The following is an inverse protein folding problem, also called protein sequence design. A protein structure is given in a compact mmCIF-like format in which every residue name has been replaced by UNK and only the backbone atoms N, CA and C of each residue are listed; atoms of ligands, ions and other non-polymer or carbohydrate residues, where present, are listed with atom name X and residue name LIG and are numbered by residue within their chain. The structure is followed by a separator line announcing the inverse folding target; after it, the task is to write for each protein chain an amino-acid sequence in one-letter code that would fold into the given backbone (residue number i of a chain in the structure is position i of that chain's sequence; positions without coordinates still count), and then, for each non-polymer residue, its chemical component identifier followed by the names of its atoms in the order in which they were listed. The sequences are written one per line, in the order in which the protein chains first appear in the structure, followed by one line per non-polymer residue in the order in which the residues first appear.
data_IF_793930570140
#
_entry.id   IF_793930570140
#
_cell.length_a   1.000
_cell.length_b   1.000
_cell.length_c   1.000
_cell.angle_alpha   90.00
_cell.angle_beta   90.00
_cell.angle_gamma   90.00
#
_symmetry.space_group_name_H-M   'P 1'
#
loop_
_entity.id
_entity.type
_entity.pdbx_description
1 polymer ?
#
# COMPACT_ATOMS: atom_id res chain seq x y z
N UNK A 1 -17.31 -29.92 -36.80
CA UNK A 1 -18.08 -28.49 -37.37
C UNK A 1 -17.33 -27.13 -36.60
N UNK A 2 -17.11 -25.84 -36.94
CA UNK A 2 -16.15 -25.07 -36.49
C UNK A 2 -16.96 -24.45 -35.10
N UNK A 3 -16.66 -24.44 -34.31
CA UNK A 3 -17.13 -23.63 -32.38
C UNK A 3 -16.62 -22.29 -33.27
N UNK A 4 -17.97 -21.40 -32.61
CA UNK A 4 -17.09 -19.92 -32.54
C UNK A 4 -16.25 -19.70 -31.38
N UNK A 5 -15.59 -18.62 -31.49
CA UNK A 5 -14.58 -18.46 -30.55
C UNK A 5 -15.24 -18.10 -29.28
N UNK A 6 -13.78 -18.04 -28.40
CA UNK A 6 -14.58 -17.93 -27.21
C UNK A 6 -15.13 -16.33 -26.70
N UNK A 7 -14.30 -15.76 -26.99
CA UNK A 7 -14.38 -14.33 -27.28
C UNK A 7 -15.53 -13.64 -27.88
N UNK A 8 -15.95 -14.25 -28.84
CA UNK A 8 -17.26 -13.76 -29.60
C UNK A 8 -18.58 -14.72 -29.17
N UNK A 9 -18.48 -15.59 -28.28
CA UNK A 9 -18.99 -16.02 -27.16
C UNK A 9 -20.07 -15.39 -26.17
N UNK A 10 -18.78 -14.78 -25.56
CA UNK A 10 -18.56 -14.03 -24.46
C UNK A 10 -19.06 -12.51 -25.03
N UNK A 11 -18.91 -12.05 -26.13
CA UNK A 11 -19.81 -10.87 -26.67
C UNK A 11 -21.00 -10.87 -26.95
N UNK A 12 -21.33 -11.99 -27.26
CA UNK A 12 -23.14 -12.30 -27.38
C UNK A 12 -23.86 -12.27 -26.30
N UNK A 13 -22.90 -12.35 -25.33
CA UNK A 13 -24.15 -11.99 -23.96
C UNK A 13 -24.42 -10.86 -24.06
N UNK A 14 -24.03 -9.72 -24.63
CA UNK A 14 -23.93 -8.32 -24.43
C UNK A 14 -24.85 -7.81 -26.03
N UNK A 15 -23.89 -8.43 -27.03
CA UNK A 15 -24.52 -8.17 -28.05
C UNK A 15 -25.09 -8.41 -29.08
N UNK A 16 -26.63 -8.13 -29.95
CA UNK A 16 -27.19 -8.91 -30.88
C UNK A 16 -26.56 -9.75 -31.34
N UNK A 17 -27.37 -11.15 -31.39
CA UNK A 17 -27.04 -12.39 -32.06
C UNK A 17 -27.34 -12.28 -33.62
N UNK A 18 -26.32 -12.37 -34.54
CA UNK A 18 -26.56 -12.61 -35.64
C UNK A 18 -27.74 -13.90 -36.23
N UNK A 19 -28.25 -13.70 -37.16
CA UNK A 19 -29.18 -14.75 -38.02
C UNK A 19 -27.88 -16.11 -38.08
N UNK A 20 -26.96 -15.91 -38.42
CA UNK A 20 -25.55 -16.99 -38.94
C UNK A 20 -25.33 -17.77 -37.49
N UNK A 21 -25.19 -16.63 -36.56
CA UNK A 21 -24.79 -17.02 -34.89
C UNK A 21 -25.97 -18.11 -34.44
N UNK A 22 -27.32 -17.35 -34.89
CA UNK A 22 -28.39 -18.57 -34.03
C UNK A 22 -28.79 -19.47 -34.44
N UNK A 23 -28.70 -19.29 -35.92
CA UNK A 23 -28.72 -21.30 -37.02
C UNK A 23 -27.34 -21.76 -36.03
N UNK A 24 -25.81 -21.22 -36.14
CA UNK A 24 -25.18 -22.15 -35.27
C UNK A 24 -25.72 -22.99 -34.14
N UNK A 25 -25.83 -21.58 -33.38
CA UNK A 25 -26.38 -22.23 -31.59
C UNK A 25 -27.72 -23.19 -31.78
N UNK A 26 -28.36 -23.27 -32.91
CA UNK A 26 -29.19 -24.49 -32.88
C UNK A 26 -29.21 -25.39 -32.70
N UNK A 27 -27.59 -25.70 -33.28
CA UNK A 27 -27.41 -27.14 -33.92
C UNK A 27 -26.06 -27.62 -33.02
N UNK A 28 -25.34 -26.58 -32.42
CA UNK A 28 -24.00 -26.93 -31.43
C UNK A 28 -24.22 -26.43 -30.03
N UNK A 29 -24.70 -27.79 -29.84
CA UNK A 29 -25.26 -27.40 -28.27
C UNK A 29 -24.11 -27.27 -26.81
N UNK A 30 -22.72 -27.07 -27.69
CA UNK A 30 -21.55 -27.17 -26.63
C UNK A 30 -21.49 -25.50 -26.84
N UNK A 31 -21.78 -24.54 -27.93
CA UNK A 31 -21.60 -23.28 -28.30
C UNK A 31 -22.80 -22.77 -27.06
N UNK A 32 -24.13 -23.50 -27.11
CA UNK A 32 -24.94 -22.53 -26.54
C UNK A 32 -24.87 -22.85 -25.24
N UNK A 33 -24.40 -24.07 -24.63
CA UNK A 33 -24.36 -23.89 -23.42
C UNK A 33 -22.97 -23.19 -23.01
N UNK A 34 -22.02 -23.03 -23.68
CA UNK A 34 -21.21 -22.08 -23.18
C UNK A 34 -22.05 -20.36 -23.28
N UNK A 35 -22.44 -20.23 -23.96
CA UNK A 35 -23.26 -19.02 -23.94
C UNK A 35 -23.97 -18.96 -22.85
N UNK A 36 -25.34 -19.74 -22.42
CA UNK A 36 -26.14 -19.82 -21.29
C UNK A 36 -25.03 -19.86 -20.02
N UNK A 37 -23.50 -20.16 -20.03
CA UNK A 37 -23.09 -19.44 -18.86
C UNK A 37 -22.48 -18.19 -18.84
N UNK A 38 -21.84 -17.43 -19.79
CA UNK A 38 -21.78 -16.48 -19.81
C UNK A 38 -23.13 -15.05 -19.90
N UNK A 39 -24.03 -15.40 -20.23
CA UNK A 39 -25.29 -14.88 -19.61
C UNK A 39 -25.57 -14.91 -18.32
N UNK A 40 -25.37 -16.18 -17.68
CA UNK A 40 -25.58 -16.58 -16.77
C UNK A 40 -25.00 -15.95 -15.67
N UNK A 41 -23.54 -15.88 -15.75
CA UNK A 41 -22.23 -14.80 -15.08
C UNK A 41 -23.10 -13.45 -14.91
N UNK A 42 -23.34 -12.67 -16.20
CA UNK A 42 -23.53 -11.40 -16.45
C UNK A 42 -25.06 -11.43 -15.28
N UNK A 43 -25.77 -11.55 -15.80
CA UNK A 43 -27.18 -11.56 -14.63
C UNK A 43 -27.05 -12.02 -13.40
N UNK A 44 -26.13 -12.72 -12.62
CA UNK A 44 -25.48 -12.77 -11.64
C UNK A 44 -24.81 -11.45 -11.16
N UNK A 45 -24.15 -10.87 -11.81
CA UNK A 45 -23.01 -9.49 -11.44
C UNK A 45 -23.95 -8.10 -11.19
N UNK A 46 -24.99 -8.66 -12.31
CA UNK A 46 -26.02 -7.18 -12.42
C UNK A 46 -27.00 -7.45 -10.91
N UNK A 47 -27.63 -9.09 -10.33
CA UNK A 47 -28.23 -8.85 -9.38
C UNK A 47 -27.30 -8.68 -8.38
N UNK A 48 -25.66 -8.95 -8.22
CA UNK A 48 -24.80 -7.96 -6.75
C UNK A 48 -24.94 -6.91 -7.04
N UNK A 49 -24.54 -5.82 -8.30
CA UNK A 49 -25.05 -4.27 -8.27
C UNK A 49 -26.02 -4.00 -7.97
N UNK A 50 -26.76 -4.48 -8.45
CA UNK A 50 -28.21 -3.36 -7.69
C UNK A 50 -28.55 -3.78 -6.11
N UNK A 51 -28.40 -5.12 -5.57
CA UNK A 51 -28.08 -5.18 -4.00
C UNK A 51 -27.27 -4.17 -3.58
N UNK A 52 -26.19 -3.43 -4.37
CA UNK A 52 -25.15 -2.78 -3.89
C UNK A 52 -25.78 -1.18 -4.15
N UNK A 53 -26.90 -0.54 -4.83
CA UNK A 53 -27.21 0.10 -5.62
C UNK A 53 -28.15 0.95 -4.43
N UNK A 54 -28.87 0.46 -3.16
CA UNK A 54 -29.98 0.97 -2.39
C UNK A 54 -28.88 1.49 -1.23
N UNK A 55 -27.12 1.48 -0.94
CA UNK A 55 -26.30 1.98 -0.44
C UNK A 55 -25.52 3.41 -1.36
N UNK A 56 -26.55 3.68 -2.11
CA UNK A 56 -25.65 5.05 -2.92
C UNK A 56 -25.88 6.19 -1.86
N UNK A 57 -26.59 6.46 -1.10
CA UNK A 57 -26.42 7.65 -0.02
C UNK A 57 -26.66 7.25 1.33
N UNK A 58 -25.35 7.57 1.73
CA UNK A 58 -24.50 7.48 3.16
C UNK A 58 -25.67 8.45 4.02
N UNK A 59 -26.05 9.88 3.56
CA UNK A 59 -26.80 10.43 4.06
C UNK A 59 -27.76 9.83 4.91
N UNK A 60 -28.31 8.87 4.15
CA UNK A 60 -29.99 8.33 4.15
C UNK A 60 -29.77 6.73 5.21
N UNK A 61 -28.83 6.06 4.68
CA UNK A 61 -27.99 5.10 5.68
C UNK A 61 -27.84 5.62 7.28
N UNK A 62 -26.95 6.58 7.06
CA UNK A 62 -26.45 7.62 8.46
C UNK A 62 -27.69 7.55 9.22
N UNK A 63 -28.60 8.15 8.58
CA UNK A 63 -29.75 8.54 9.51
C UNK A 63 -30.79 7.81 10.23
N UNK A 64 -30.57 6.28 9.25
CA UNK A 64 -31.25 5.20 9.67
C UNK A 64 -30.61 4.52 10.75
N UNK A 65 -29.29 4.26 10.89
CA UNK A 65 -28.25 3.47 11.96
C UNK A 65 -28.28 4.67 12.78
N UNK A 66 -28.45 5.87 12.62
CA UNK A 66 -28.68 6.84 13.87
C UNK A 66 -29.85 6.77 14.57
N UNK A 67 -30.91 6.74 13.49
CA UNK A 67 -32.32 6.02 14.51
C UNK A 67 -32.28 4.85 14.91
N UNK A 68 -31.90 3.99 14.48
CA UNK A 68 -31.48 2.75 15.35
C UNK A 68 -30.37 2.49 16.36
N UNK A 69 -30.26 3.75 16.80
CA UNK A 69 -29.03 4.03 18.02
C UNK A 69 -27.34 2.93 17.70
N UNK A 70 -27.00 2.86 16.45
CA UNK A 70 -25.76 1.91 16.07
C UNK A 70 -24.63 3.09 16.34
N UNK A 71 -25.23 4.22 15.59
CA UNK A 71 -24.57 5.21 15.66
C UNK A 71 -24.51 5.96 16.94
N UNK A 72 -23.73 6.13 18.11
CA UNK A 72 -23.61 6.61 19.03
C UNK A 72 -22.45 7.70 18.96
N UNK A 73 -23.50 9.55 19.24
CA UNK A 73 -22.67 10.01 19.02
C UNK A 73 -21.59 10.63 20.25
N UNK A 74 -21.69 10.22 20.89
CA UNK A 74 -21.77 10.59 22.63
C UNK A 74 -20.02 10.24 22.69
N UNK A 75 -19.13 9.45 21.99
CA UNK A 75 -18.11 8.40 22.58
C UNK A 75 -17.03 9.10 21.77
N UNK A 76 -16.82 10.35 21.00
CA UNK A 76 -16.21 11.35 20.42
C UNK A 76 -15.46 12.25 21.32
N UNK A 77 -16.31 12.68 22.35
CA UNK A 77 -16.08 14.16 23.20
C UNK A 77 -15.31 13.62 24.82
N UNK A 78 -15.50 12.59 25.22
CA UNK A 78 -14.94 11.47 26.61
C UNK A 78 -13.85 10.86 26.26
N UNK A 79 -13.87 10.56 24.91
CA UNK A 79 -12.38 10.29 24.19
C UNK A 79 -11.28 10.63 24.21
N UNK A 80 -11.78 12.03 23.80
CA UNK A 80 -10.64 13.69 23.62
C UNK A 80 -9.97 13.79 24.93
N UNK A 81 -10.57 13.96 25.78
CA UNK A 81 -10.16 14.12 27.47
C UNK A 81 -9.54 13.27 28.04
N UNK A 82 -9.10 11.94 27.75
CA UNK A 82 -8.78 10.92 28.18
C UNK A 82 -7.53 10.75 27.57
N UNK A 83 -7.37 10.58 26.40
CA UNK A 83 -5.98 10.54 25.62
C UNK A 83 -5.34 11.48 25.79
N UNK A 84 -5.94 13.36 26.10
CA UNK A 84 -4.78 14.11 26.16
C UNK A 84 -4.24 13.95 27.07
N UNK A 85 -4.45 13.34 28.85
CA UNK A 85 -4.06 12.99 29.31
C UNK A 85 -3.05 11.54 29.26
N UNK A 86 -3.05 10.67 28.63
CA UNK A 86 -2.34 9.67 28.33
C UNK A 86 -0.59 9.90 27.24
N UNK A 87 -1.07 11.08 26.42
CA UNK A 87 -0.34 11.65 25.57
C UNK A 87 1.32 12.22 26.36
N UNK A 88 0.93 12.69 27.54
CA UNK A 88 2.05 13.40 27.87
C UNK A 88 2.97 12.19 28.75
N UNK A 89 2.43 11.03 29.26
CA UNK A 89 3.35 10.18 30.44
C UNK A 89 4.41 9.11 28.82
N UNK A 90 3.73 9.03 27.71
CA UNK A 90 4.50 8.48 26.91
C UNK A 90 5.99 9.51 25.97
N UNK A 91 5.80 10.62 26.29
CA UNK A 91 7.17 11.10 25.97
C UNK A 91 8.08 11.13 26.40
N UNK A 92 8.15 10.99 27.70
CA UNK A 92 8.97 10.74 28.95
C UNK A 92 9.72 8.88 28.64
N UNK A 93 8.47 8.24 28.56
CA UNK A 93 9.69 7.14 28.04
C UNK A 93 10.06 6.61 26.61
N UNK A 94 9.76 7.42 25.92
CA UNK A 94 10.50 7.50 24.63
C UNK A 94 12.34 7.89 24.70
N UNK A 95 12.26 9.27 25.46
CA UNK A 95 13.95 9.57 25.63
C UNK A 95 14.57 8.99 26.15
N UNK A 96 13.67 7.77 27.07
CA UNK A 96 14.76 6.73 27.90
C UNK A 96 15.31 5.77 27.32
N UNK A 97 14.37 5.05 26.32
CA UNK A 97 15.17 4.04 25.48
C UNK A 97 15.90 4.88 24.34
N UNK A 98 15.47 5.56 23.62
CA UNK A 98 16.92 6.52 23.00
C UNK A 98 18.32 6.39 23.41
N UNK A 99 18.02 6.52 24.74
CA UNK A 99 19.58 6.94 25.54
C UNK A 99 20.26 5.47 25.92
N UNK A 100 19.17 4.29 26.46
CA UNK A 100 19.61 3.10 26.66
C UNK A 100 19.96 1.99 25.48
N UNK A 101 19.47 2.23 24.43
CA UNK A 101 19.67 1.38 23.35
C UNK A 101 20.85 1.41 22.29
N UNK A 102 21.65 2.56 22.24
CA UNK A 102 22.62 3.50 21.54
C UNK A 102 23.96 2.88 22.04
N UNK A 103 24.34 1.83 22.79
CA UNK A 103 25.85 1.84 23.11
C UNK A 103 26.15 0.06 23.15
N UNK A 104 26.04 -0.90 22.00
CA UNK A 104 26.73 -1.74 21.83
C UNK A 104 27.38 -1.86 20.15
N UNK A 105 28.66 -1.53 20.07
CA UNK A 105 29.02 -2.56 18.63
C UNK A 105 29.87 -1.27 17.55
N UNK A 106 30.71 -0.43 18.19
CA UNK A 106 31.43 0.31 17.07
C UNK A 106 33.37 0.23 17.39
N UNK A 107 33.77 -0.68 17.71
CA UNK A 107 35.03 -0.73 18.19
C UNK A 107 35.58 -2.64 17.95
N UNK A 108 36.47 -2.61 16.83
CA UNK A 108 37.91 -3.52 16.98
C UNK A 108 37.72 -3.52 14.66
N UNK A 109 38.95 -2.64 13.95
CA UNK A 109 38.71 -2.45 13.10
C UNK A 109 39.79 -2.08 12.70
N UNK A 110 41.05 -1.62 13.25
CA UNK A 110 41.83 -1.14 12.73
C UNK A 110 43.12 -1.78 11.88
N UNK A 111 42.58 -1.64 10.43
CA UNK A 111 43.84 -2.32 10.06
C UNK A 111 44.18 -1.31 8.73
N UNK A 112 45.07 -0.97 9.33
CA UNK A 112 45.93 -0.11 8.11
C UNK A 112 46.10 -0.45 6.86
N UNK A 113 45.63 0.39 5.75
CA UNK A 113 46.62 0.05 4.84
C UNK A 113 46.64 1.51 3.90
N UNK A 114 47.69 1.87 4.39
CA UNK A 114 48.64 2.70 3.10
C UNK A 114 48.83 2.16 2.26
N UNK A 115 47.87 2.77 0.99
CA UNK A 115 48.80 2.33 -0.08
C UNK A 115 48.59 3.96 -0.99
N UNK A 116 49.50 4.45 -1.04
CA UNK A 116 49.92 5.81 -1.25
C UNK A 116 50.11 5.06 -3.32
N UNK A 117 49.29 6.37 -3.98
CA UNK A 117 49.88 6.98 -4.87
C UNK A 117 48.89 8.04 -6.14
N UNK A 118 49.32 9.05 -6.31
CA UNK A 118 47.79 10.46 -6.67
C UNK A 118 47.98 10.52 -8.35
N UNK A 119 46.89 10.69 -8.81
CA UNK A 119 46.90 11.24 -10.07
C UNK A 119 46.25 12.40 -10.21
N UNK A 120 46.53 13.56 -11.10
CA UNK A 120 46.15 14.51 -11.50
C UNK A 120 45.02 14.92 -12.45
N UNK A 121 44.01 16.29 -12.45
CA UNK A 121 43.39 16.74 -12.99
C UNK A 121 43.01 15.95 -14.65
N UNK A 122 42.04 16.60 -14.58
CA UNK A 122 41.07 16.51 -16.02
C UNK A 122 39.45 17.47 -15.67
N UNK A 123 39.59 18.73 -15.94
CA UNK A 123 38.82 20.21 -16.61
C UNK A 123 37.72 19.31 -17.65
N UNK A 124 36.67 19.84 -17.33
CA UNK A 124 35.52 19.91 -18.60
C UNK A 124 34.54 20.98 -17.83
N UNK A 125 34.41 22.00 -18.06
CA UNK A 125 33.54 23.46 -17.88
C UNK A 125 31.96 22.97 -18.97
N UNK A 126 30.96 22.79 -18.16
CA UNK A 126 30.23 23.09 -19.14
C UNK A 126 28.91 24.20 -18.01
N UNK A 127 28.20 25.67 -18.64
CA UNK A 127 27.92 26.43 -17.82
C UNK A 127 26.50 26.22 -16.58
N UNK A 128 26.37 26.97 -15.63
CA UNK A 128 25.57 27.70 -14.65
C UNK A 128 24.17 27.73 -15.13
N UNK A 129 23.39 27.37 -13.90
CA UNK A 129 22.35 28.18 -13.35
C UNK A 129 22.23 28.03 -12.51
N UNK A 130 22.66 29.51 -11.59
CA UNK A 130 22.41 30.20 -10.23
C UNK A 130 20.97 30.10 -9.83
N UNK A 131 20.97 30.16 -8.36
CA UNK A 131 21.24 30.68 -7.38
C UNK A 131 20.59 29.82 -6.21
N UNK A 132 21.78 29.85 -5.31
CA UNK A 132 21.33 29.50 -4.01
C UNK A 132 22.51 28.82 -2.97
N UNK A 133 23.16 28.40 -3.20
CA UNK A 133 24.49 27.51 -2.53
C UNK A 133 25.33 28.39 -1.52
N UNK A 134 25.14 28.53 -0.19
CA UNK A 134 26.64 28.91 0.87
C UNK A 134 26.87 27.70 1.03
N UNK A 135 28.58 27.48 0.32
CA UNK A 135 29.19 25.97 0.50
C UNK A 135 30.23 26.46 2.09
N UNK A 136 29.80 25.52 2.95
CA UNK A 136 30.93 25.76 3.86
C UNK A 136 31.74 24.65 3.28
N UNK A 137 33.22 24.69 3.63
CA UNK A 137 33.41 23.21 3.05
C UNK A 137 34.59 22.97 4.44
N UNK A 138 34.06 22.04 4.70
CA UNK A 138 34.74 21.36 5.82
C UNK A 138 34.89 19.72 5.31
N UNK A 139 35.95 18.90 5.25
CA UNK A 139 35.90 17.57 4.91
C UNK A 139 35.03 16.28 5.62
N UNK A 140 34.15 15.71 5.00
CA UNK A 140 32.89 15.18 5.47
C UNK A 140 31.97 14.91 4.31
N UNK A 141 31.56 13.85 4.11
CA UNK A 141 30.07 14.19 2.88
C UNK A 141 29.05 14.80 3.31
N UNK A 142 29.05 15.54 2.55
CA UNK A 142 27.64 16.85 2.32
C UNK A 142 26.57 16.09 2.34
N UNK A 143 25.99 15.25 3.15
CA UNK A 143 24.55 15.40 3.10
C UNK A 143 23.59 17.03 2.88
N UNK A 144 23.76 17.01 1.72
CA UNK A 144 22.90 18.72 1.14
C UNK A 144 21.02 17.97 2.01
N UNK A 145 21.26 18.57 2.88
CA UNK A 145 19.93 18.77 3.41
C UNK A 145 18.79 19.86 2.46
N UNK A 146 18.64 19.34 1.29
CA UNK A 146 18.44 20.16 0.20
C UNK A 146 16.42 20.28 0.32
N UNK A 147 15.72 20.21 1.41
CA UNK A 147 14.43 20.56 1.65
C UNK A 147 14.07 21.37 0.24
N UNK A 148 13.52 20.01 -0.67
CA UNK A 148 13.27 20.74 -1.82
C UNK A 148 12.41 21.79 -2.21
N UNK A 149 12.44 22.88 -2.53
CA UNK A 149 11.35 23.93 -2.94
C UNK A 149 10.68 23.34 -3.81
N UNK A 150 9.30 23.61 -4.55
CA UNK A 150 9.30 23.33 -5.56
C UNK A 150 8.31 24.54 -6.00
N UNK A 151 8.76 25.14 -7.07
CA UNK A 151 7.86 26.04 -7.65
C UNK A 151 6.33 26.01 -8.48
N UNK A 152 5.94 24.79 -8.28
CA UNK A 152 4.56 24.15 -9.29
C UNK A 152 4.03 23.47 -8.73
N UNK A 153 3.16 22.83 -8.67
CA UNK A 153 2.23 21.79 -8.09
C UNK A 153 2.56 20.77 -9.19
N UNK A 154 2.66 20.67 -10.41
CA UNK A 154 3.21 19.63 -11.21
C UNK A 154 4.70 19.36 -10.81
N UNK A 155 5.31 20.08 -10.86
CA UNK A 155 7.00 19.61 -10.55
C UNK A 155 7.11 18.71 -8.98
N UNK A 156 6.02 19.63 -8.19
CA UNK A 156 6.32 18.51 -7.16
C UNK A 156 5.48 17.11 -6.98
N UNK A 157 4.22 16.90 -8.04
CA UNK A 157 4.11 15.78 -7.95
C UNK A 157 4.56 14.93 -9.04
N UNK A 158 5.39 15.33 -9.89
CA UNK A 158 6.44 14.13 -10.66
C UNK A 158 7.47 13.94 -10.26
N UNK A 159 8.03 14.65 -8.90
CA UNK A 159 9.31 14.51 -7.76
C UNK A 159 8.61 13.95 -7.02
N UNK A 160 7.53 13.49 -6.58
CA UNK A 160 6.76 12.82 -5.45
C UNK A 160 6.90 11.35 -6.08
N UNK A 161 6.32 11.23 -7.32
CA UNK A 161 5.87 10.26 -8.24
C UNK A 161 7.15 9.21 -8.15
N UNK A 162 8.33 9.80 -8.81
CA UNK A 162 9.93 9.67 -8.73
C UNK A 162 10.18 9.47 -7.60
N UNK A 163 10.13 9.92 -6.55
CA UNK A 163 10.91 9.52 -5.02
C UNK A 163 10.00 7.77 -4.75
N UNK A 164 9.23 7.88 -4.68
CA UNK A 164 8.23 6.68 -4.63
C UNK A 164 8.51 5.59 -5.17
N UNK A 165 8.87 5.86 -6.86
CA UNK A 165 9.65 4.22 -7.59
C UNK A 165 11.11 4.31 -7.27
N UNK A 166 11.93 5.40 -6.87
CA UNK A 166 13.29 5.23 -6.49
C UNK A 166 13.21 4.29 -5.11
N UNK A 167 12.00 4.62 -3.88
CA UNK A 167 12.19 4.12 -2.60
C UNK A 167 11.51 2.67 -3.01
N UNK A 168 10.73 2.48 -4.22
CA UNK A 168 10.02 0.71 -3.97
C UNK A 168 11.09 0.20 -4.68
N UNK A 169 12.38 0.53 -5.77
CA UNK A 169 13.10 -0.07 -6.18
C UNK A 169 14.49 -0.18 -4.93
N UNK A 170 14.79 0.81 -4.09
CA UNK A 170 15.75 0.75 -2.68
C UNK A 170 15.33 -0.51 -2.05
N UNK A 171 13.94 -0.42 -1.36
CA UNK A 171 13.28 -1.50 -0.94
C UNK A 171 13.32 -2.85 -1.44
N UNK A 172 13.40 -3.06 -2.71
CA UNK A 172 13.58 -4.66 -3.30
C UNK A 172 14.77 -4.82 -3.33
N UNK A 173 15.70 -4.15 -3.76
CA UNK A 173 17.35 -4.32 -3.98
C UNK A 173 17.53 -4.49 -2.26
N UNK A 174 17.27 -4.05 -1.12
CA UNK A 174 17.42 -4.29 0.11
C UNK A 174 16.84 -5.60 0.57
N UNK A 175 15.60 -6.45 0.31
CA UNK A 175 15.28 -7.03 0.93
C UNK A 175 16.07 -8.63 -0.33
N UNK A 176 16.28 -7.96 -1.20
CA UNK A 176 16.92 -9.27 -1.88
C UNK A 176 18.50 -8.96 -1.69
N UNK A 177 19.01 -8.52 -0.99
CA UNK A 177 20.43 -8.53 -0.66
C UNK A 177 20.49 -8.27 0.79
N UNK A 178 19.59 -8.45 2.01
CA UNK A 178 19.64 -8.53 3.23
C UNK A 178 19.09 -9.87 3.83
N UNK A 179 20.95 -10.60 3.57
CA UNK A 179 21.08 -11.83 4.46
C UNK A 179 21.36 -11.56 5.76
N UNK A 180 20.66 -10.85 6.57
CA UNK A 180 20.91 -10.78 8.29
C UNK A 180 19.34 -10.98 8.39
N UNK A 181 18.56 -11.00 7.59
CA UNK A 181 16.80 -11.75 7.60
C UNK A 181 16.71 -13.31 7.74
N UNK A 182 17.55 -14.05 6.96
CA UNK A 182 17.46 -15.62 6.56
C UNK A 182 17.40 -16.05 7.81
N UNK A 183 17.95 -15.69 9.07
CA UNK A 183 17.74 -16.25 10.79
C UNK A 183 16.57 -15.60 10.97
N UNK A 184 15.63 -14.72 10.40
CA UNK A 184 14.31 -14.09 10.85
C UNK A 184 13.16 -14.49 10.31
N UNK A 185 12.99 -15.71 9.41
CA UNK A 185 11.79 -16.53 9.38
C UNK A 185 11.12 -16.99 10.27
N UNK A 186 10.65 -16.04 11.36
CA UNK A 186 9.88 -16.61 12.71
C UNK A 186 8.59 -15.77 12.26
N UNK A 187 7.85 -16.86 12.34
CA UNK A 187 5.98 -16.76 12.14
C UNK A 187 5.68 -15.23 13.10
N UNK A 188 6.59 -15.42 14.04
CA UNK A 188 6.28 -14.17 15.30
C UNK A 188 6.68 -12.48 14.35
N UNK A 189 7.53 -12.65 13.38
CA UNK A 189 8.12 -11.05 12.74
C UNK A 189 6.49 -11.09 12.14
N UNK A 190 6.48 -11.80 11.11
CA UNK A 190 4.59 -11.67 10.76
C UNK A 190 3.60 -11.42 11.66
N UNK A 191 3.63 -12.00 12.67
CA UNK A 191 2.66 -11.16 13.40
C UNK A 191 2.43 -10.08 13.87
N UNK A 192 3.96 -9.91 14.45
CA UNK A 192 3.74 -8.62 14.81
C UNK A 192 3.72 -7.50 13.55
N UNK A 193 3.49 -7.48 12.33
CA UNK A 193 3.56 -6.92 11.35
C UNK A 193 2.06 -7.31 11.23
N UNK A 194 1.31 -8.24 11.09
CA UNK A 194 0.21 -7.75 11.16
C UNK A 194 -0.48 -7.44 12.10
N UNK A 195 -0.14 -7.58 13.73
CA UNK A 195 -1.07 -6.39 14.40
C UNK A 195 -0.77 -4.78 14.41
N UNK A 196 1.00 -4.41 13.67
CA UNK A 196 0.86 -3.06 12.75
C UNK A 196 0.14 -2.48 12.05
N UNK A 197 -0.37 -3.30 11.18
CA UNK A 197 -1.28 -2.87 9.87
C UNK A 197 -2.38 -3.12 10.15
N UNK A 198 -3.26 -4.18 11.52
CA UNK A 198 -4.53 -4.14 12.20
C UNK A 198 -4.43 -2.59 12.74
N UNK A 199 -3.57 -2.29 13.77
CA UNK A 199 -3.55 -0.68 13.88
C UNK A 199 -3.87 0.05 13.44
N UNK A 200 -2.90 0.47 12.18
CA UNK A 200 -2.73 1.19 10.80
C UNK A 200 -4.02 1.27 10.57
N UNK A 201 -4.82 0.05 10.20
CA UNK A 201 -6.53 -0.03 9.27
C UNK A 201 -7.49 0.38 10.53
N UNK A 202 -7.30 0.05 11.76
CA UNK A 202 -7.90 0.92 12.27
C UNK A 202 -7.86 2.86 12.95
N UNK A 203 -6.73 2.86 12.82
CA UNK A 203 -6.77 4.47 12.44
C UNK A 203 -7.25 4.71 11.09
N UNK A 204 -6.87 4.46 10.03
CA UNK A 204 -7.25 4.90 8.53
C UNK A 204 -8.75 4.94 8.77
N UNK A 205 -9.41 3.44 9.24
CA UNK A 205 -10.51 3.87 9.05
C UNK A 205 -11.31 4.95 10.19
N UNK A 206 -10.91 5.58 11.00
CA UNK A 206 -11.34 6.40 11.69
C UNK A 206 -10.91 7.95 11.42
N UNK A 207 -9.63 7.80 10.72
CA UNK A 207 -10.09 9.06 9.48
C UNK A 207 -10.59 9.12 8.39
N UNK A 208 -10.98 7.77 7.65
CA UNK A 208 -12.19 7.60 6.53
C UNK A 208 -13.37 8.05 7.47
N UNK A 209 -13.62 7.71 8.42
CA UNK A 209 -15.10 8.16 8.82
C UNK A 209 -15.07 9.70 9.37
N UNK A 210 -14.25 10.36 9.30
CA UNK A 210 -14.01 11.62 9.75
C UNK A 210 -13.74 12.47 8.76
N UNK A 211 -13.40 11.81 7.57
CA UNK A 211 -13.36 12.60 6.31
C UNK A 211 -13.69 11.97 5.01
N UNK A 212 -14.65 11.34 4.88
CA UNK A 212 -15.44 10.39 4.31
C UNK A 212 -15.00 10.88 2.64
N UNK A 213 -14.82 12.11 1.96
CA UNK A 213 -14.53 12.33 0.89
C UNK A 213 -13.26 13.17 0.83
N UNK A 214 -11.77 12.41 1.98
CA UNK A 214 -10.52 12.96 1.27
C UNK A 214 -10.27 11.63 0.53
N UNK A 215 -9.49 12.12 -0.73
CA UNK A 215 -9.02 11.12 -1.32
C UNK A 215 -7.78 10.11 -0.69
N UNK A 216 -7.12 10.87 -0.16
CA UNK A 216 -5.89 10.46 0.30
C UNK A 216 -5.85 9.68 1.37
N UNK A 217 -7.20 9.64 2.39
CA UNK A 217 -6.99 9.03 3.53
C UNK A 217 -7.78 7.94 3.08
N UNK A 218 -8.55 7.56 2.33
CA UNK A 218 -9.28 6.42 1.47
C UNK A 218 -8.43 5.62 0.48
N UNK A 219 -6.95 6.06 -0.07
CA UNK A 219 -6.13 5.54 -0.69
C UNK A 219 -5.04 4.80 0.37
N UNK A 220 -5.20 6.00 1.92
CA UNK A 220 -3.88 5.03 3.06
C UNK A 220 -4.75 3.65 3.83
N UNK A 221 -5.86 3.91 3.56
CA UNK A 221 -7.01 2.82 4.10
C UNK A 221 -7.09 1.67 3.11
N UNK A 222 -6.95 1.60 1.89
CA UNK A 222 -7.45 0.42 0.86
C UNK A 222 -5.87 0.27 0.51
N UNK A 223 -4.57 1.24 0.46
CA UNK A 223 -3.01 0.57 0.70
C UNK A 223 -2.77 -0.14 1.64
N UNK A 224 -2.85 -0.15 3.30
CA UNK A 224 -3.10 -0.77 4.79
C UNK A 224 -3.68 -1.71 4.16
N UNK A 225 -5.03 -2.43 3.50
CA UNK A 225 -5.79 -3.69 3.64
C UNK A 225 -4.68 -4.43 2.53
N UNK A 226 -4.78 -4.30 1.19
CA UNK A 226 -3.81 -4.78 0.61
C UNK A 226 -2.57 -5.26 0.89
N UNK A 227 -1.77 -4.46 1.89
CA UNK A 227 -0.65 -5.08 2.51
C UNK A 227 -0.74 -5.73 3.93
N UNK A 228 -1.54 -6.17 4.61
CA UNK A 228 -2.00 -7.13 5.04
C UNK A 228 -2.47 -7.83 4.45
N UNK A 229 -3.96 -8.30 3.78
CA UNK A 229 -3.42 -9.06 2.77
C UNK A 229 -1.93 -10.13 2.12
N UNK A 230 -1.12 -9.22 1.56
CA UNK A 230 0.20 -9.52 0.86
C UNK A 230 0.96 -10.15 2.33
N UNK A 231 0.72 -9.68 3.43
CA UNK A 231 1.41 -10.00 4.58
C UNK A 231 0.76 -11.15 5.13
N UNK A 232 -0.16 -11.77 4.82
CA UNK A 232 -0.96 -13.02 5.26
C UNK A 232 -0.74 -14.26 4.58
N UNK A 233 -1.00 -13.78 2.71
CA UNK A 233 -0.41 -14.45 2.11
C UNK A 233 1.74 -14.90 2.26
N UNK A 234 1.88 -14.38 2.40
CA UNK A 234 3.65 -14.52 3.22
C UNK A 234 3.56 -14.99 3.95
N UNK A 235 3.03 -15.47 5.19
CA UNK A 235 3.23 -16.20 6.22
C UNK A 235 2.44 -17.28 5.99
N UNK A 236 1.30 -17.77 4.93
CA UNK A 236 0.69 -18.70 4.35
C UNK A 236 1.83 -19.53 3.98
N UNK A 237 2.70 -19.10 2.62
CA UNK A 237 3.83 -19.63 2.27
C UNK A 237 4.99 -19.92 3.08
N UNK A 238 5.02 -19.37 4.36
CA UNK A 238 6.21 -19.76 5.64
C UNK A 238 5.44 -20.87 6.32
N UNK A 239 4.12 -21.25 6.34
CA UNK A 239 3.88 -22.38 7.05
C UNK A 239 4.19 -23.78 6.49
N UNK A 240 4.42 -24.64 7.26
CA UNK A 240 4.60 -25.90 7.10
C UNK A 240 3.14 -26.80 6.53
N UNK A 241 3.25 -27.16 5.40
CA UNK A 241 1.76 -28.04 4.95
C UNK A 241 0.94 -28.85 6.67
N UNK A 242 -0.18 -28.23 6.17
CA UNK A 242 -0.87 -29.07 7.32
C UNK A 242 -1.26 -27.90 8.47
N UNK A 243 -0.37 -26.35 8.76
CA UNK A 243 -0.98 -25.19 9.88
C UNK A 243 -1.95 -24.57 9.06
N UNK A 244 -3.33 -24.68 9.44
CA UNK A 244 -4.20 -23.90 9.38
C UNK A 244 -4.16 -22.61 10.42
N UNK A 245 -4.07 -21.24 9.86
CA UNK A 245 -4.38 -19.99 10.61
C UNK A 245 -5.64 -19.94 10.89
N UNK A 246 -6.47 -20.44 12.13
CA UNK A 246 -7.45 -20.55 12.53
C UNK A 246 -8.09 -19.25 12.92
N UNK A 247 -7.37 -18.08 13.33
CA UNK A 247 -7.89 -17.04 13.34
C UNK A 247 -6.70 -15.62 12.98
N UNK A 248 -7.22 -14.72 12.79
CA UNK A 248 -6.58 -13.10 12.31
C UNK A 248 -7.99 -12.40 11.99
#
# INVERSE_FOLDING_TARGET
MLHLEAERLAALADDEITAAERSHLAVCAECARELSAYVALRDRAYTEGEAGSTITSWTRLAAQLSAEGLIRRTDIVERRERSARAVGWMQAAAALLFVAGGVTMGWMGARVSASRNPIVAGSADVATASQGVSIVSVGGSRVTDTLARFTSLVEAQAVLTRAEREYRQAMTYLASNDTTTATFRNSDVYRARLAALDAMAGAARDGVNELPHDPIMNQYYMSTLAAREATLRQLGGTLPAGVRLTRF
#
